data_IF_940242051032
#
_entry.id   IF_940242051032
#
_cell.length_a   1.000
_cell.length_b   1.000
_cell.length_c   1.000
_cell.angle_alpha   90.00
_cell.angle_beta   90.00
_cell.angle_gamma   90.00
#
_symmetry.space_group_name_H-M   'P 1'
#
loop_
_entity.id
_entity.type
_entity.pdbx_description
1 polymer ?
#
# COMPACT_ATOMS: atom_id res chain seq x y z
N UNK A 1 -24.70 13.93 3.68
CA UNK A 1 -24.29 12.45 3.85
C UNK A 1 -23.09 12.69 5.01
N UNK A 2 -22.81 11.81 5.80
CA UNK A 2 -21.80 11.37 6.78
C UNK A 2 -20.37 11.23 6.34
N UNK A 3 -19.00 12.03 6.53
CA UNK A 3 -18.19 12.44 5.46
C UNK A 3 -17.10 11.11 6.04
N UNK A 4 -15.90 11.42 5.12
CA UNK A 4 -14.96 10.05 4.83
C UNK A 4 -13.33 10.35 5.61
N UNK A 5 -13.23 9.12 6.73
CA UNK A 5 -12.03 9.44 7.72
C UNK A 5 -10.46 9.45 7.22
N UNK A 6 -10.21 9.99 6.82
CA UNK A 6 -8.23 9.75 6.28
C UNK A 6 -7.00 9.64 7.41
N UNK A 7 -6.46 8.61 7.17
CA UNK A 7 -5.27 8.80 7.95
C UNK A 7 -4.20 9.47 7.29
N UNK A 8 -3.57 10.61 8.67
CA UNK A 8 -2.49 11.33 8.10
C UNK A 8 -1.39 10.89 8.52
N UNK A 9 -0.16 10.49 7.59
CA UNK A 9 0.88 9.57 8.10
C UNK A 9 2.33 10.61 8.37
N UNK A 10 1.55 11.88 8.23
CA UNK A 10 2.93 12.99 8.20
C UNK A 10 2.58 13.99 10.11
N UNK A 11 1.03 13.39 10.24
CA UNK A 11 0.94 14.20 11.86
C UNK A 11 0.45 12.94 12.79
N UNK A 12 0.61 12.00 12.32
CA UNK A 12 -0.69 10.85 13.31
C UNK A 12 -1.22 10.87 13.99
N UNK A 13 -2.22 11.57 12.64
CA UNK A 13 -3.82 12.17 13.22
C UNK A 13 -5.12 11.53 12.18
N UNK A 14 -5.61 12.10 12.14
CA UNK A 14 -7.08 11.51 11.28
C UNK A 14 -7.99 13.14 10.82
N UNK A 15 -8.09 13.28 9.38
CA UNK A 15 -8.74 14.62 9.21
C UNK A 15 -10.07 13.91 9.02
N UNK A 16 -10.93 14.48 10.23
CA UNK A 16 -12.84 14.00 10.97
C UNK A 16 -13.12 14.26 9.39
N UNK A 17 -13.44 13.21 8.82
CA UNK A 17 -14.75 13.12 7.96
C UNK A 17 -15.25 11.92 8.27
N UNK A 18 -16.21 12.19 9.35
CA UNK A 18 -17.09 10.97 10.02
C UNK A 18 -18.65 10.20 8.98
N UNK A 19 -18.55 8.95 8.86
CA UNK A 19 -18.35 7.88 10.00
C UNK A 19 -17.53 6.71 9.20
N UNK A 20 -16.95 5.77 10.10
CA UNK A 20 -16.76 5.84 11.25
C UNK A 20 -15.24 5.67 11.22
N UNK A 21 -14.39 5.76 12.58
CA UNK A 21 -12.97 5.52 12.61
C UNK A 21 -12.18 6.55 12.43
N UNK A 22 -12.38 8.06 13.32
CA UNK A 22 -11.53 8.69 13.39
C UNK A 22 -10.22 8.50 13.97
N UNK A 23 -9.29 8.36 13.40
CA UNK A 23 -7.89 8.16 13.32
C UNK A 23 -7.38 9.17 14.68
N UNK A 24 -6.46 8.69 15.36
CA UNK A 24 -6.16 9.71 16.31
C UNK A 24 -4.72 9.28 17.02
N UNK A 25 -3.47 9.40 17.20
CA UNK A 25 -2.36 8.90 17.91
C UNK A 25 -0.90 9.25 17.13
N UNK A 26 -0.60 10.72 17.79
CA UNK A 26 0.62 11.01 17.59
C UNK A 26 2.14 10.75 18.33
N UNK A 27 2.84 10.21 17.45
CA UNK A 27 4.09 9.76 17.62
C UNK A 27 5.03 10.51 16.31
N UNK A 28 6.35 10.73 16.95
CA UNK A 28 6.90 11.60 15.77
C UNK A 28 8.05 10.49 14.69
N UNK A 29 7.85 9.39 14.70
CA UNK A 29 8.53 8.33 13.85
C UNK A 29 7.70 7.85 12.78
N UNK A 30 7.86 7.93 11.29
CA UNK A 30 7.16 7.64 10.33
C UNK A 30 7.42 6.05 9.74
N UNK A 31 6.70 5.52 9.37
CA UNK A 31 6.47 3.88 9.70
C UNK A 31 7.94 3.43 8.46
N UNK A 32 8.61 2.85 8.76
CA UNK A 32 9.34 1.77 7.95
C UNK A 32 9.44 0.65 7.14
N UNK A 33 9.67 1.21 6.19
CA UNK A 33 9.97 0.13 4.44
C UNK A 33 11.02 -0.59 4.28
N UNK A 34 11.24 -1.57 3.83
CA UNK A 34 12.76 -2.07 3.31
C UNK A 34 12.66 -2.98 1.98
N UNK A 35 12.92 -2.40 0.50
CA UNK A 35 13.41 -3.53 -0.72
C UNK A 35 13.90 -4.21 -0.36
N UNK A 36 14.10 -5.17 -1.69
CA UNK A 36 14.87 -6.25 -2.02
C UNK A 36 16.10 -6.22 -1.55
N UNK A 37 17.40 -5.26 -1.34
CA UNK A 37 18.59 -5.02 -1.15
C UNK A 37 18.64 -4.37 0.00
N UNK A 38 17.39 -4.83 1.53
CA UNK A 38 17.32 -4.26 2.76
C UNK A 38 17.69 -3.03 2.63
N UNK A 39 17.57 -1.88 1.62
CA UNK A 39 17.79 -0.51 2.36
C UNK A 39 16.27 -0.14 3.32
N UNK A 40 16.53 0.61 3.96
CA UNK A 40 15.19 0.95 4.49
C UNK A 40 14.98 2.29 5.01
N UNK A 41 13.81 2.69 4.61
CA UNK A 41 13.05 3.73 4.39
C UNK A 41 11.96 4.61 4.70
N UNK A 42 12.13 5.48 5.74
CA UNK A 42 10.80 6.26 6.00
C UNK A 42 9.52 5.85 4.67
N UNK A 43 8.08 5.50 5.05
CA UNK A 43 7.07 5.63 4.00
C UNK A 43 6.88 7.03 4.06
N UNK A 44 6.74 7.80 4.22
CA UNK A 44 6.97 9.21 3.81
C UNK A 44 7.92 10.28 2.87
N UNK A 45 9.01 9.55 3.14
CA UNK A 45 9.85 9.96 1.96
C UNK A 45 9.90 9.40 0.71
N UNK A 46 9.00 8.26 0.40
CA UNK A 46 8.97 7.47 -0.70
C UNK A 46 7.48 8.31 -0.93
N UNK A 47 6.45 8.74 -0.21
CA UNK A 47 5.41 9.07 -0.40
C UNK A 47 5.84 10.91 -1.41
N UNK A 48 6.62 11.19 -0.52
CA UNK A 48 6.89 12.87 -0.81
C UNK A 48 7.76 12.96 -2.31
N UNK A 49 8.48 12.39 -1.91
CA UNK A 49 9.57 11.89 -3.48
C UNK A 49 8.67 11.49 -5.05
N UNK A 50 7.59 11.13 -5.04
CA UNK A 50 6.94 9.94 -5.88
C UNK A 50 5.71 11.27 -6.07
N UNK A 51 4.97 11.35 -7.66
CA UNK A 51 3.94 11.94 -8.41
C UNK A 51 2.79 10.66 -7.34
N UNK A 52 3.02 9.41 -7.42
CA UNK A 52 2.12 8.09 -7.11
C UNK A 52 2.65 7.90 -6.20
N UNK A 53 1.78 7.23 -5.23
CA UNK A 53 2.64 5.88 -4.56
C UNK A 53 1.47 4.91 -4.53
N UNK A 54 1.78 3.59 -4.55
CA UNK A 54 0.60 2.11 -4.70
C UNK A 54 0.99 1.76 -2.93
N UNK A 55 0.28 1.76 -2.72
CA UNK A 55 -0.01 0.54 -1.26
C UNK A 55 -0.80 -0.65 -1.68
N UNK A 56 0.09 -1.43 -2.19
CA UNK A 56 -0.35 -2.75 -2.19
C UNK A 56 -0.36 -3.70 -1.34
N UNK A 57 -2.15 -3.85 -0.83
CA UNK A 57 -2.43 -4.63 -0.28
C UNK A 57 -2.63 -6.34 -0.55
N UNK A 58 -1.81 -7.43 -0.60
CA UNK A 58 -1.94 -8.64 -0.29
C UNK A 58 -1.51 -9.70 0.56
N UNK A 59 -1.16 -11.19 0.19
CA UNK A 59 -0.79 -12.07 1.29
C UNK A 59 -0.59 -13.22 0.37
N UNK A 60 0.56 -13.83 0.66
CA UNK A 60 1.18 -15.02 0.16
C UNK A 60 0.30 -16.67 -0.43
N UNK A 61 -1.05 -16.65 0.23
CA UNK A 61 -2.03 -17.39 0.35
C UNK A 61 -3.07 -17.10 -0.63
N UNK A 62 -3.28 -15.94 -1.21
CA UNK A 62 -4.02 -15.66 -1.65
C UNK A 62 -3.82 -15.65 -3.44
N UNK A 63 -4.52 -16.53 -4.25
CA UNK A 63 -4.29 -16.72 -5.70
C UNK A 63 -4.45 -15.27 -6.53
N UNK A 64 -5.33 -14.45 -6.60
CA UNK A 64 -5.38 -13.36 -6.59
C UNK A 64 -4.56 -12.70 -6.76
N UNK A 65 -3.81 -12.32 -5.52
CA UNK A 65 -2.57 -11.75 -5.28
C UNK A 65 -1.35 -12.51 -6.16
N UNK A 66 -1.59 -13.46 -6.56
CA UNK A 66 -0.25 -13.55 -7.30
C UNK A 66 -1.03 -13.47 -8.97
N UNK A 67 -2.25 -13.20 -9.17
CA UNK A 67 -2.08 -12.76 -10.65
C UNK A 67 -2.51 -11.35 -10.82
N UNK A 68 -2.01 -10.36 -9.97
CA UNK A 68 -2.23 -9.03 -10.33
C UNK A 68 -0.93 -9.14 -10.32
N UNK A 69 0.06 -9.52 -9.65
CA UNK A 69 1.68 -8.76 -9.79
C UNK A 69 2.69 -8.98 -10.69
N UNK A 70 2.12 -9.83 -11.68
CA UNK A 70 2.74 -9.43 -13.34
C UNK A 70 2.36 -8.57 -14.02
N UNK A 71 1.16 -8.14 -14.11
CA UNK A 71 0.60 -6.69 -14.99
C UNK A 71 0.98 -5.59 -13.60
N UNK A 72 0.82 -5.67 -12.28
CA UNK A 72 1.58 -4.02 -11.59
C UNK A 72 2.83 -4.13 -12.35
N UNK A 73 3.48 -4.96 -11.86
CA UNK A 73 5.01 -4.79 -12.82
C UNK A 73 4.95 -3.86 -13.99
N UNK A 74 4.60 -4.68 -14.72
CA UNK A 74 4.50 -4.40 -16.56
C UNK A 74 3.68 -2.78 -16.47
N UNK A 75 2.70 -2.49 -15.77
CA UNK A 75 2.26 -1.36 -15.37
C UNK A 75 3.37 -0.32 -14.57
N UNK A 76 4.30 -0.49 -13.83
CA UNK A 76 5.28 0.42 -12.68
C UNK A 76 6.11 0.44 -13.80
N UNK A 77 6.75 -0.39 -14.67
CA UNK A 77 7.65 -0.38 -15.41
C UNK A 77 7.63 0.23 -16.90
N UNK A 78 6.40 0.39 -17.21
CA UNK A 78 5.86 1.39 -18.49
C UNK A 78 5.93 2.67 -17.76
N UNK A 79 5.87 2.91 -16.90
CA UNK A 79 5.50 4.27 -15.58
C UNK A 79 6.73 4.78 -15.80
N UNK A 80 7.53 3.97 -15.01
CA UNK A 80 9.44 4.05 -14.89
C UNK A 80 9.79 5.02 -16.62
N UNK A 81 9.07 4.04 -17.27
CA UNK A 81 10.10 4.17 -19.18
C UNK A 81 9.43 6.24 -18.97
N UNK A 82 7.94 6.08 -18.93
CA UNK A 82 7.20 7.03 -19.07
C UNK A 82 8.37 8.81 -18.16
N UNK A 83 9.37 7.77 -17.60
CA UNK A 83 9.49 9.16 -16.17
C UNK A 83 8.84 9.55 -15.63
N UNK A 84 7.63 8.88 -15.59
CA UNK A 84 6.78 8.75 -13.93
C UNK A 84 7.37 8.92 -12.74
N UNK A 85 7.16 9.52 -11.61
CA UNK A 85 7.84 8.73 -10.65
C UNK A 85 6.81 8.41 -9.52
N UNK A 86 6.96 6.80 -9.88
CA UNK A 86 5.68 6.07 -9.18
C UNK A 86 6.60 5.38 -8.26
N UNK A 87 5.77 5.30 -6.81
CA UNK A 87 6.64 3.86 -6.29
C UNK A 87 5.41 2.86 -5.60
N UNK A 88 6.22 1.56 -5.57
CA UNK A 88 4.84 0.58 -4.81
C UNK A 88 5.57 0.06 -3.37
N UNK A 89 4.42 0.18 -2.48
CA UNK A 89 4.83 -0.10 -1.25
C UNK A 89 3.80 -1.65 -1.30
N UNK A 90 4.46 -2.41 -0.64
CA UNK A 90 3.80 -3.88 -0.52
C UNK A 90 3.20 -3.56 0.82
N UNK A 91 2.14 -3.99 1.86
CA UNK A 91 1.59 -4.48 2.91
C UNK A 91 0.74 -5.68 3.03
N UNK A 92 1.79 -6.46 3.70
CA UNK A 92 1.12 -7.62 4.06
C UNK A 92 -0.34 -7.93 4.70
N UNK A 93 -1.31 -8.58 4.44
CA UNK A 93 -2.81 -8.68 4.77
C UNK A 93 -3.07 -9.50 4.84
N UNK A 94 -2.34 -10.13 6.27
CA UNK A 94 -2.53 -11.45 7.26
C UNK A 94 -4.09 -11.62 7.28
N UNK A 95 -4.25 -13.04 7.22
CA UNK A 95 -5.88 -13.62 7.75
C UNK A 95 -5.97 -14.13 8.99
N UNK A 96 -7.09 -14.20 9.62
CA UNK A 96 -7.18 -14.42 10.80
C UNK A 96 -7.16 -16.32 10.92
N UNK A 97 -7.37 -17.13 9.74
CA UNK A 97 -7.03 -18.27 9.26
C UNK A 97 -5.82 -18.93 9.31
N UNK A 98 -4.35 -18.05 8.86
CA UNK A 98 -3.22 -18.65 9.30
C UNK A 98 -2.66 -18.05 11.01
N UNK A 99 -3.48 -18.73 11.46
CA UNK A 99 -2.62 -19.52 13.03
C UNK A 99 -0.94 -19.16 13.22
N UNK A 100 -0.74 -19.54 11.96
CA UNK A 100 0.96 -19.31 11.56
C UNK A 100 0.95 -18.29 10.70
N UNK A 101 0.49 -16.96 10.64
CA UNK A 101 0.70 -15.61 10.10
C UNK A 101 1.87 -15.74 10.05
N UNK A 102 2.60 -16.19 9.03
CA UNK A 102 4.40 -15.95 9.38
C UNK A 102 5.15 -14.64 8.67
N UNK A 103 5.42 -13.92 9.37
CA UNK A 103 6.44 -12.49 8.38
C UNK A 103 7.32 -13.46 7.94
N UNK A 104 8.07 -14.49 7.76
CA UNK A 104 8.62 -15.13 6.80
C UNK A 104 8.48 -15.57 5.76
N UNK A 105 7.10 -16.35 5.77
CA UNK A 105 6.58 -16.46 4.39
C UNK A 105 6.15 -14.92 3.31
N UNK A 106 5.65 -14.43 4.09
CA UNK A 106 5.01 -12.68 3.42
C UNK A 106 6.33 -12.50 2.70
N UNK A 107 7.65 -12.41 4.16
CA UNK A 107 9.15 -11.97 3.58
C UNK A 107 9.31 -12.76 1.82
N UNK A 108 8.99 -13.76 2.00
CA UNK A 108 9.94 -14.51 0.97
C UNK A 108 9.07 -14.90 -0.07
N UNK A 109 7.67 -14.81 -0.32
CA UNK A 109 6.69 -14.57 -0.90
C UNK A 109 7.23 -13.24 -1.82
N UNK A 110 7.26 -11.93 -0.75
CA UNK A 110 7.85 -10.89 -1.50
C UNK A 110 9.03 -11.21 -2.03
N UNK A 111 10.08 -11.08 -1.57
CA UNK A 111 11.10 -11.50 -1.98
C UNK A 111 11.22 -12.12 -3.35
N UNK A 112 10.64 -13.36 -3.83
CA UNK A 112 10.81 -14.15 -4.79
C UNK A 112 9.59 -13.50 -5.84
N UNK A 113 8.74 -13.04 -5.49
CA UNK A 113 7.48 -12.78 -6.52
C UNK A 113 7.30 -11.64 -6.89
N UNK A 114 7.38 -10.06 -6.24
CA UNK A 114 7.15 -8.76 -6.10
C UNK A 114 8.19 -8.05 -7.13
N UNK A 115 7.89 -6.79 -7.20
CA UNK A 115 9.27 -6.19 -8.22
C UNK A 115 10.09 -5.31 -7.43
N UNK A 116 10.49 -4.68 -8.29
CA UNK A 116 12.27 -3.43 -6.88
C UNK A 116 11.17 -2.71 -6.55
N UNK A 117 10.48 -2.65 -5.74
CA UNK A 117 9.57 -2.36 -4.60
C UNK A 117 9.74 -2.32 -3.15
N UNK A 118 9.38 -1.28 -2.22
CA UNK A 118 9.51 -1.34 -0.92
C UNK A 118 8.13 -2.53 0.02
N UNK A 119 8.68 -3.21 0.73
CA UNK A 119 8.21 -4.04 1.47
C UNK A 119 7.79 -3.35 2.72
N UNK A 120 6.24 -3.86 3.27
CA UNK A 120 6.25 -3.38 5.10
C UNK A 120 6.38 -4.39 5.99
N UNK A 121 7.44 -4.06 7.05
CA UNK A 121 7.63 -5.09 7.93
C UNK A 121 6.38 -5.17 8.70
N UNK A 122 4.79 -5.49 8.53
CA UNK A 122 3.73 -5.24 9.96
C UNK A 122 3.97 -6.76 10.48
N UNK A 123 3.51 -6.45 12.04
CA UNK A 123 2.63 -7.51 12.49
C UNK A 123 1.05 -7.69 11.80
N UNK A 124 1.00 -8.83 12.23
CA UNK A 124 -0.99 -8.63 11.73
C UNK A 124 -1.64 -7.58 12.59
N UNK A 125 -1.30 -7.01 13.44
CA UNK A 125 -2.27 -6.34 14.10
C UNK A 125 -2.13 -5.11 13.93
N UNK A 126 -0.81 -4.36 13.05
CA UNK A 126 -0.43 -3.34 12.09
C UNK A 126 -1.08 -2.97 10.47
N UNK A 127 -0.41 -4.73 10.30
CA UNK A 127 -1.80 -5.15 9.06
C UNK A 127 -3.13 -4.48 8.94
N UNK A 128 -4.11 -5.71 10.37
CA UNK A 128 -5.19 -4.76 10.24
C UNK A 128 -5.52 -3.72 10.29
N UNK A 129 -4.46 -3.10 11.19
CA UNK A 129 -5.09 -1.51 11.52
C UNK A 129 -5.20 -0.63 10.03
N UNK A 130 -3.96 -1.08 9.03
CA UNK A 130 -3.46 0.00 7.92
C UNK A 130 -4.58 -0.58 6.68
N UNK A 131 -5.12 -1.79 7.32
CA UNK A 131 -6.61 -2.10 6.19
C UNK A 131 -7.65 -1.04 6.62
N UNK A 132 -7.72 -1.12 7.58
CA UNK A 132 -8.77 -0.41 8.90
C UNK A 132 -8.31 0.96 7.77
N UNK A 133 -7.56 1.74 8.22
CA UNK A 133 -7.17 3.16 7.80
C UNK A 133 -7.38 3.36 6.09
N UNK A 134 -7.53 2.05 5.28
CA UNK A 134 -7.83 3.06 4.19
C UNK A 134 -8.59 2.33 3.57
N UNK A 135 -9.49 1.73 4.29
CA UNK A 135 -10.53 1.00 4.18
C UNK A 135 -10.69 0.13 2.70
N UNK A 136 -9.09 -1.24 2.94
CA UNK A 136 -9.48 -2.07 2.19
C UNK A 136 -9.95 -3.40 3.29
N UNK A 137 -10.82 -3.50 2.33
CA UNK A 137 -12.39 -4.94 2.61
C UNK A 137 -11.72 -6.06 2.34
N UNK A 138 -11.62 -5.94 1.16
CA UNK A 138 -11.19 -7.41 0.87
C UNK A 138 -9.51 -7.41 0.52
N UNK A 139 -9.14 -8.11 -0.35
CA UNK A 139 -7.43 -8.03 -1.05
C UNK A 139 -7.66 -9.15 -2.41
N UNK A 140 -6.79 -9.32 -3.14
CA UNK A 140 -5.54 -8.15 -3.19
C UNK A 140 -6.44 -6.76 -3.15
N UNK A 141 -5.71 -5.55 -2.79
CA UNK A 141 -6.07 -4.54 -3.24
C UNK A 141 -5.17 -3.13 -3.14
N UNK A 142 -4.99 -2.34 -4.12
CA UNK A 142 -4.34 -1.16 -4.62
C UNK A 142 -4.89 -0.15 -3.85
N UNK A 143 -4.40 0.66 -3.44
CA UNK A 143 -4.70 2.11 -2.58
C UNK A 143 -3.69 3.58 -3.30
N UNK A 144 -3.93 4.11 -3.97
CA UNK A 144 -3.10 5.02 -4.60
C UNK A 144 -3.28 6.43 -3.85
N UNK A 145 -1.95 6.59 -3.51
CA UNK A 145 -1.64 7.97 -2.66
C UNK A 145 -0.99 9.06 -3.54
N UNK A 146 -1.53 10.39 -3.86
CA UNK A 146 -0.62 11.59 -4.17
C UNK A 146 0.52 11.46 -3.28
N UNK A 147 1.63 12.59 -4.05
CA UNK A 147 2.91 13.35 -3.05
C UNK A 147 2.46 13.69 -1.58
N UNK A 148 1.65 14.33 -1.45
CA UNK A 148 0.70 14.33 -0.38
C UNK A 148 0.36 13.81 1.06
N UNK A 149 0.28 12.51 0.26
CA UNK A 149 -0.18 11.45 0.99
C UNK A 149 -1.78 11.72 1.22
N UNK A 150 -2.36 12.00 0.68
CA UNK A 150 -4.07 12.04 0.09
C UNK A 150 -3.97 11.11 -0.94
N UNK A 151 -5.14 10.42 -0.59
CA UNK A 151 -6.33 8.97 -1.69
C UNK A 151 -6.47 9.93 -2.83
N UNK A 152 -6.08 9.05 -3.72
CA UNK A 152 -6.31 9.41 -4.96
C UNK A 152 -7.79 8.18 -5.62
N UNK A 153 -7.15 7.02 -4.96
CA UNK A 153 -8.22 5.98 -5.06
C UNK A 153 -8.13 5.07 -4.18
N UNK A 154 -9.24 4.72 -3.39
CA UNK A 154 -9.13 3.06 -2.97
C UNK A 154 -9.64 2.22 -3.28
N UNK A 155 -10.40 2.15 -4.47
CA UNK A 155 -10.87 1.11 -5.30
C UNK A 155 -9.98 0.30 -6.57
N UNK A 156 -9.43 0.49 -6.57
CA UNK A 156 -8.71 -0.06 -7.99
C UNK A 156 -7.89 -1.54 -8.08
N UNK A 157 -8.50 -2.26 -6.75
CA UNK A 157 -9.02 -3.36 -6.89
C UNK A 157 -10.00 -4.06 -8.01
N UNK A 158 -10.42 -3.28 -8.95
CA UNK A 158 -12.08 -3.97 -9.98
C UNK A 158 -11.17 -3.40 -10.98
N UNK A 159 -9.94 -2.69 -11.55
CA UNK A 159 -9.88 -2.24 -12.78
C UNK A 159 -8.38 -1.84 -12.71
N UNK A 160 -7.34 -3.09 -13.29
CA UNK A 160 -6.08 -2.53 -13.30
C UNK A 160 -6.16 -1.65 -15.17
N UNK A 161 -6.74 -1.51 -15.86
CA UNK A 161 -6.75 -0.57 -16.85
C UNK A 161 -7.17 0.73 -16.61
N UNK A 162 -8.40 1.36 -15.44
CA UNK A 162 -8.48 2.45 -15.38
C UNK A 162 -7.21 2.97 -14.40
N UNK A 163 -6.61 1.91 -13.16
CA UNK A 163 -4.90 2.37 -12.45
C UNK A 163 -4.09 2.30 -13.49
N UNK A 164 -3.72 2.18 -14.66
CA UNK A 164 -2.76 2.24 -15.42
C UNK A 164 -3.04 3.16 -16.41
N UNK A 165 -4.56 4.15 -16.60
CA UNK A 165 -4.40 4.91 -17.12
C UNK A 165 -4.42 6.30 -16.32
N UNK A 166 -4.75 6.01 -14.97
CA UNK A 166 -4.38 6.83 -13.81
C UNK A 166 -2.80 7.08 -13.51
N UNK A 167 -2.17 6.28 -13.62
CA UNK A 167 -0.91 6.20 -13.64
C UNK A 167 -0.23 6.77 -14.74
N UNK A 168 -0.13 6.50 -16.13
CA UNK A 168 0.41 6.71 -17.50
C UNK A 168 -0.30 7.94 -17.80
N UNK A 169 -1.09 8.48 -17.31
CA UNK A 169 -1.48 10.06 -18.11
C UNK A 169 -1.49 10.95 -17.11
N UNK A 170 -1.67 11.07 -16.04
CA UNK A 170 -1.93 12.10 -14.82
C UNK A 170 0.10 12.13 -14.91
#
# INVERSE_FOLDING_TARGET
>A
MRPIVVYDPITESVKFTRPEGQVSGFRDTPAIVSNHSGKKVAINDIIRCNSITLLFFGNAECEDTMDIIPELKEMVDAARLLRRKIEVVYIPAYTISSHHANQWEERNHFMKHHGDWYYMNYNPIKSKNAKKMHWVKEIPAIVMLGSNGVIIDSQAERNMSMLRDTVIFN
#
